data_IF_296821557576
#
_entry.id   IF_296821557576
#
_cell.length_a   1.000
_cell.length_b   1.000
_cell.length_c   1.000
_cell.angle_alpha   90.00
_cell.angle_beta   90.00
_cell.angle_gamma   90.00
#
_symmetry.space_group_name_H-M   'P 1'
#
loop_
_entity.id
_entity.type
_entity.pdbx_description
1 polymer ?
#
# COMPACT_ATOMS: atom_id res chain seq x y z
N UNK A 1 1.78 -3.03 -8.60
CA UNK A 1 0.89 -2.25 -9.14
C UNK A 1 1.02 -1.07 -10.08
N UNK A 2 0.20 -1.21 -11.55
CA UNK A 2 0.24 0.14 -11.95
C UNK A 2 -0.67 0.93 -11.67
N UNK A 3 -0.71 2.14 -11.45
CA UNK A 3 -1.18 3.28 -11.04
C UNK A 3 -1.46 4.53 -12.27
N UNK A 4 -2.67 4.82 -12.40
CA UNK A 4 -3.03 6.01 -13.25
C UNK A 4 -3.21 7.28 -12.12
N UNK A 5 -2.81 8.66 -12.62
CA UNK A 5 -3.72 9.63 -11.68
C UNK A 5 -4.99 9.65 -11.50
N UNK A 6 -5.96 9.93 -10.64
CA UNK A 6 -6.85 9.98 -10.14
C UNK A 6 -8.07 10.98 -9.45
N UNK A 7 -7.02 12.32 -9.91
CA UNK A 7 -7.60 13.46 -9.46
C UNK A 7 -9.41 14.04 -9.65
N UNK A 8 -9.61 13.68 -10.54
CA UNK A 8 -10.93 14.29 -11.45
C UNK A 8 -11.65 12.78 -11.29
N UNK A 9 -11.15 11.86 -10.81
CA UNK A 9 -12.23 10.61 -10.81
C UNK A 9 -12.92 10.65 -9.05
N UNK A 10 -14.38 10.83 -9.73
CA UNK A 10 -15.60 11.21 -8.41
C UNK A 10 -15.26 10.49 -7.10
N UNK A 11 -15.30 9.40 -7.22
CA UNK A 11 -15.00 7.82 -5.76
C UNK A 11 -13.31 8.70 -5.75
N UNK A 12 -12.62 7.97 -5.94
CA UNK A 12 -10.97 7.58 -5.97
C UNK A 12 -10.05 8.99 -5.29
N UNK A 13 -10.92 9.91 -6.22
CA UNK A 13 -10.23 11.37 -4.98
C UNK A 13 -10.32 11.99 -4.07
N UNK A 14 -11.83 10.74 -3.32
CA UNK A 14 -11.73 11.17 -1.87
C UNK A 14 -11.22 10.17 -0.61
N UNK A 15 -10.02 9.37 -1.61
CA UNK A 15 -8.77 8.70 -0.62
C UNK A 15 -7.77 9.43 -0.59
N UNK A 16 -7.18 8.46 0.25
CA UNK A 16 -5.83 9.21 0.49
C UNK A 16 -5.41 10.49 1.46
N UNK A 17 -4.21 11.22 1.82
CA UNK A 17 -4.08 12.24 2.53
C UNK A 17 -4.76 13.80 1.58
N UNK A 18 -5.52 14.65 2.22
CA UNK A 18 -5.53 15.91 1.47
C UNK A 18 -4.53 16.59 1.06
N UNK A 19 -4.56 17.07 -0.05
CA UNK A 19 -2.83 17.80 -0.66
C UNK A 19 -2.32 16.62 -1.35
N UNK A 20 -2.41 15.56 -1.25
CA UNK A 20 -1.01 14.47 -1.95
C UNK A 20 -2.09 14.27 -3.35
N UNK A 21 -0.99 13.75 -3.72
CA UNK A 21 -1.43 13.33 -5.47
C UNK A 21 -2.39 12.43 -5.37
N UNK A 22 -3.38 11.75 -5.77
CA UNK A 22 -4.52 10.87 -5.96
C UNK A 22 -4.21 10.11 -7.25
N UNK A 23 -3.82 8.83 -6.98
CA UNK A 23 -3.53 7.57 -8.15
C UNK A 23 -4.27 6.49 -7.37
N UNK A 24 -4.72 6.13 -8.40
CA UNK A 24 -5.82 4.51 -8.64
C UNK A 24 -5.23 3.57 -9.09
N UNK A 25 -5.41 2.14 -9.20
CA UNK A 25 -4.83 0.98 -9.67
C UNK A 25 -5.68 0.76 -10.82
N UNK A 26 -5.00 0.64 -12.35
CA UNK A 26 -5.72 0.02 -13.30
C UNK A 26 -6.57 -1.12 -12.62
N UNK A 27 -7.83 -1.53 -13.13
CA UNK A 27 -8.69 -2.57 -13.20
C UNK A 27 -8.88 -2.95 -14.55
N UNK A 28 -8.46 -4.31 -14.86
CA UNK A 28 -8.91 -5.17 -16.05
C UNK A 28 -10.21 -5.72 -16.09
N UNK A 29 -11.28 -5.96 -16.63
CA UNK A 29 -12.26 -6.24 -16.67
C UNK A 29 -12.14 -7.95 -17.14
N UNK A 30 -12.28 -9.16 -16.60
CA UNK A 30 -12.08 -10.29 -16.92
C UNK A 30 -12.04 -10.69 -18.55
N UNK A 31 -13.02 -10.05 -19.15
CA UNK A 31 -13.41 -9.99 -20.63
C UNK A 31 -12.39 -9.56 -21.37
N UNK A 32 -11.34 -8.82 -20.90
CA UNK A 32 -10.28 -8.44 -21.45
C UNK A 32 -8.79 -8.86 -21.00
N UNK A 33 -8.37 -9.68 -20.07
CA UNK A 33 -7.05 -10.21 -19.47
C UNK A 33 -6.47 -10.66 -20.73
N UNK A 34 -6.63 -11.44 -22.07
CA UNK A 34 -6.66 -11.82 -23.23
C UNK A 34 -5.57 -10.40 -24.04
N UNK A 35 -6.50 -9.81 -24.43
CA UNK A 35 -6.21 -8.25 -25.09
C UNK A 35 -5.17 -7.85 -24.48
N UNK A 36 -5.49 -7.56 -23.04
CA UNK A 36 -4.19 -6.84 -21.96
C UNK A 36 -2.72 -7.44 -21.87
N UNK A 37 -2.97 -9.05 -21.75
CA UNK A 37 -1.80 -10.13 -21.48
C UNK A 37 -0.73 -10.45 -22.86
N UNK A 38 -1.49 -9.85 -24.08
CA UNK A 38 -1.28 -9.64 -25.24
C UNK A 38 -0.46 -8.84 -26.19
N UNK A 39 -0.78 -7.26 -25.44
CA UNK A 39 -0.21 -6.49 -26.06
C UNK A 39 0.87 -6.34 -26.26
N UNK A 40 1.65 -5.95 -27.47
CA UNK A 40 2.82 -5.80 -28.00
C UNK A 40 2.83 -4.47 -28.57
N UNK A 41 2.49 -3.54 -28.37
CA UNK A 41 2.63 -2.12 -28.93
C UNK A 41 2.10 -1.39 -27.45
N UNK A 42 2.49 0.33 -27.47
CA UNK A 42 3.12 0.91 -26.36
C UNK A 42 1.16 1.36 -26.54
N UNK A 43 0.74 1.62 -27.67
CA UNK A 43 -0.27 2.59 -27.57
C UNK A 43 -1.64 1.62 -27.17
N UNK A 44 -1.58 0.38 -27.23
CA UNK A 44 -2.40 -0.48 -26.87
C UNK A 44 -2.57 -0.98 -25.47
N UNK A 45 -1.12 -0.89 -24.83
CA UNK A 45 -0.95 -0.75 -23.26
C UNK A 45 -1.76 0.65 -23.04
N UNK A 46 -1.52 1.62 -23.42
CA UNK A 46 -2.20 3.31 -23.18
C UNK A 46 -3.58 3.14 -22.90
N UNK A 47 -4.41 2.28 -24.01
CA UNK A 47 -5.82 2.51 -24.18
C UNK A 47 -6.24 1.13 -22.45
N UNK A 48 -5.65 0.85 -22.04
CA UNK A 48 -6.06 0.03 -20.78
C UNK A 48 -5.67 1.13 -19.47
N UNK A 49 -4.72 2.16 -19.82
CA UNK A 49 -4.32 2.62 -18.96
C UNK A 49 -5.44 3.97 -18.29
N UNK A 50 -6.78 3.56 -18.10
CA UNK A 50 -7.67 4.44 -17.49
C UNK A 50 -8.64 4.40 -16.11
N UNK A 51 -9.11 5.41 -15.82
CA UNK A 51 -9.48 5.57 -14.29
C UNK A 51 -10.73 4.41 -14.83
N UNK A 52 -10.88 3.52 -13.94
CA UNK A 52 -11.88 2.64 -13.69
C UNK A 52 -13.65 3.12 -13.29
N UNK A 53 -14.72 2.88 -14.27
CA UNK A 53 -15.54 4.01 -14.50
C UNK A 53 -16.43 3.51 -12.91
N UNK A 54 -16.41 5.23 -12.74
CA UNK A 54 -17.32 4.96 -10.97
C UNK A 54 -18.77 4.17 -10.78
N UNK A 55 -19.34 4.61 -11.79
CA UNK A 55 -20.89 3.69 -12.00
C UNK A 55 -20.34 2.06 -11.42
N UNK A 56 -19.12 1.86 -12.00
CA UNK A 56 -18.98 0.20 -11.81
C UNK A 56 -18.04 0.02 -10.14
N UNK A 57 -18.31 1.05 -9.36
CA UNK A 57 -17.74 1.11 -7.99
C UNK A 57 -18.59 1.29 -7.16
N UNK A 58 -18.25 0.47 -6.18
CA UNK A 58 -18.94 0.94 -4.63
C UNK A 58 -18.09 0.57 -3.61
N UNK A 59 -18.06 1.36 -2.41
CA UNK A 59 -17.33 1.55 -1.28
C UNK A 59 -17.79 1.55 -0.20
N UNK A 60 -17.84 1.43 0.52
CA UNK A 60 -18.12 1.33 2.09
C UNK A 60 -16.72 1.18 3.29
N UNK A 61 -17.31 2.00 4.29
CA UNK A 61 -16.25 1.76 5.68
C UNK A 61 -16.00 0.61 5.63
N UNK A 62 -14.72 -0.08 5.97
CA UNK A 62 -14.52 -1.21 6.92
C UNK A 62 -12.96 -1.05 7.57
N UNK A 63 -12.80 0.07 8.68
CA UNK A 63 -12.44 -0.15 9.69
C UNK A 63 -11.24 -1.59 9.91
N UNK A 64 -10.23 -1.51 10.27
CA UNK A 64 -9.39 -2.80 10.63
C UNK A 64 -9.97 -2.64 11.86
N UNK A 65 -9.81 -3.76 12.50
CA UNK A 65 -10.37 -3.94 14.23
C UNK A 65 -9.15 -3.02 15.16
N UNK A 66 -8.83 -2.55 15.97
CA UNK A 66 -7.94 -1.67 16.72
C UNK A 66 -6.77 -2.53 16.63
N UNK A 67 -5.46 -2.36 16.54
CA UNK A 67 -4.29 -2.83 16.45
C UNK A 67 -4.33 -2.92 18.30
N UNK A 68 -4.23 -4.47 18.73
CA UNK A 68 -3.48 -4.93 19.86
C UNK A 68 -2.41 -3.96 20.05
N UNK A 69 -2.67 -3.59 21.41
CA UNK A 69 -1.27 -2.77 21.78
C UNK A 69 -0.13 -3.34 21.47
N UNK A 70 1.10 -2.99 21.14
CA UNK A 70 2.53 -3.05 21.09
C UNK A 70 2.90 -3.27 22.46
N UNK A 71 2.97 -4.67 23.05
CA UNK A 71 3.02 -5.17 24.33
C UNK A 71 4.74 -4.48 24.75
N UNK A 72 5.35 -3.21 24.68
CA UNK A 72 6.58 -3.07 25.06
C UNK A 72 6.95 -3.65 26.49
N UNK A 73 7.40 -4.79 25.93
CA UNK A 73 8.46 -5.77 27.14
C UNK A 73 9.50 -5.05 27.43
N UNK A 74 8.98 -4.39 28.13
CA UNK A 74 10.55 -3.59 29.28
C UNK A 74 11.32 -4.46 29.26
N UNK A 75 12.81 -4.08 29.34
CA UNK A 75 14.07 -4.84 28.91
C UNK A 75 14.37 -5.20 30.51
N UNK A 76 14.87 -7.23 30.14
CA UNK A 76 15.04 -7.81 30.90
C UNK A 76 16.43 -7.58 30.86
N UNK A 77 17.01 -6.91 31.59
CA UNK A 77 19.03 -6.42 31.62
C UNK A 77 19.52 -8.42 32.22
N UNK A 78 19.78 -8.92 31.04
CA UNK A 78 20.49 -10.03 31.59
C UNK A 78 21.68 -10.15 32.69
N UNK A 79 21.87 -10.73 33.58
CA UNK A 79 22.90 -10.58 35.01
C UNK A 79 23.91 -11.27 34.41
N UNK A 80 24.50 -11.29 32.97
CA UNK A 80 25.54 -11.40 32.60
C UNK A 80 26.45 -10.46 32.08
N UNK A 81 26.25 -9.72 32.36
CA UNK A 81 27.61 -8.30 31.96
C UNK A 81 28.06 -7.69 33.01
N UNK A 82 27.94 -8.18 34.49
CA UNK A 82 28.36 -7.82 35.75
C UNK A 82 29.60 -8.25 36.01
N UNK A 83 30.56 -9.22 35.14
CA UNK A 83 31.59 -9.61 35.52
C UNK A 83 32.70 -9.44 34.72
N UNK A 84 32.87 -8.47 34.19
CA UNK A 84 34.29 -8.21 33.12
C UNK A 84 34.65 -6.68 33.75
N UNK A 85 34.91 -6.70 34.77
CA UNK A 85 35.68 -5.15 35.34
C UNK A 85 36.23 -5.66 36.90
N UNK A 86 37.05 -6.14 36.90
CA UNK A 86 37.63 -6.44 38.20
C UNK A 86 38.86 -7.25 37.99
N UNK A 87 40.16 -6.80 36.94
CA UNK A 87 41.41 -7.10 36.88
C UNK A 87 42.10 -6.79 35.64
N UNK A 88 42.87 -5.31 36.36
CA UNK A 88 44.10 -4.79 36.03
C UNK A 88 44.38 -3.66 37.13
N UNK A 89 45.29 -4.21 37.95
CA UNK A 89 46.12 -3.57 39.14
C UNK A 89 47.31 -3.91 39.35
N UNK A 90 48.31 -3.91 38.61
CA UNK A 90 49.49 -3.70 38.62
C UNK A 90 50.28 -2.52 38.91
#
# INVERSE_FOLDING_TARGET
>A
MLTVNAEDHPLMKRFHRSGAEKGSVVIIPPTEYEAWLSCRTTDAVRSFLQLYPVEAMYAEAYPLPPRAGKSTVAGEASPAQASLLADEGG
#
